data_IF_922215294124
#
_entry.id   IF_922215294124
#
_cell.length_a   1.000
_cell.length_b   1.000
_cell.length_c   1.000
_cell.angle_alpha   90.00
_cell.angle_beta   90.00
_cell.angle_gamma   90.00
#
_symmetry.space_group_name_H-M   'P 1'
#
loop_
_entity.id
_entity.type
_entity.pdbx_description
1 polymer ?
#
# COMPACT_ATOMS: atom_id res chain seq x y z
N UNK A 1 -4.45 10.58 7.36
CA UNK A 1 -5.41 11.24 6.60
C UNK A 1 -6.85 9.88 6.47
N UNK A 2 -7.75 11.02 7.27
CA UNK A 2 -8.89 9.81 7.13
C UNK A 2 -10.10 10.42 6.01
N UNK A 3 -10.75 9.61 5.29
CA UNK A 3 -11.70 10.57 4.41
C UNK A 3 -12.75 9.72 3.34
N UNK A 4 -11.96 8.82 3.52
CA UNK A 4 -12.57 7.36 3.03
C UNK A 4 -12.94 6.58 3.96
N UNK A 5 -14.11 6.34 4.95
CA UNK A 5 -14.25 5.50 6.08
C UNK A 5 -15.21 4.25 5.98
N UNK A 6 -14.67 3.42 5.30
CA UNK A 6 -14.79 2.03 5.01
C UNK A 6 -13.57 1.37 5.32
N UNK A 7 -13.39 0.66 5.77
CA UNK A 7 -11.84 0.06 6.46
C UNK A 7 -11.51 0.23 4.72
N UNK A 8 -10.09 0.65 4.77
CA UNK A 8 -9.36 0.02 3.50
C UNK A 8 -8.71 -1.22 4.07
N UNK A 9 -9.19 -2.46 3.25
CA UNK A 9 -8.89 -3.67 3.85
C UNK A 9 -7.15 -3.44 3.01
N UNK A 10 -6.68 -3.24 3.54
CA UNK A 10 -4.91 -3.59 3.54
C UNK A 10 -5.27 -5.10 3.72
N UNK A 11 -4.71 -5.91 2.74
CA UNK A 11 -5.39 -7.12 2.36
C UNK A 11 -5.26 -8.15 3.53
N UNK A 12 -5.91 -9.23 3.46
CA UNK A 12 -6.35 -9.63 4.98
C UNK A 12 -5.30 -10.71 4.86
N UNK A 13 -4.24 -10.58 5.78
CA UNK A 13 -3.07 -11.37 6.53
C UNK A 13 -3.85 -11.49 7.93
N UNK A 14 -4.62 -12.46 7.59
CA UNK A 14 -4.77 -12.96 9.10
C UNK A 14 -3.16 -13.89 10.04
N UNK A 15 -2.71 -13.18 10.98
CA UNK A 15 -2.25 -13.71 11.72
C UNK A 15 -2.31 -14.91 12.32
N UNK A 16 -2.32 -16.48 12.36
CA UNK A 16 -2.81 -17.76 12.81
C UNK A 16 -1.93 -17.27 14.61
N UNK A 17 -3.34 -17.60 15.37
CA UNK A 17 -3.28 -17.50 16.97
C UNK A 17 -2.75 -18.91 17.20
N UNK A 18 -1.74 -19.31 17.67
CA UNK A 18 -1.18 -20.74 18.44
C UNK A 18 -1.10 -19.93 20.08
N UNK A 19 -2.09 -20.45 21.18
CA UNK A 19 -2.07 -20.42 22.52
C UNK A 19 -1.27 -21.26 23.34
N UNK A 20 -0.31 -21.12 24.12
CA UNK A 20 -0.93 -21.98 25.50
C UNK A 20 -0.05 -21.52 26.68
N UNK A 21 -0.37 -21.87 27.66
CA UNK A 21 0.09 -20.60 29.10
C UNK A 21 1.29 -21.47 30.03
N UNK A 22 1.80 -21.07 30.90
CA UNK A 22 2.12 -21.59 32.20
C UNK A 22 3.05 -20.81 32.94
N UNK A 23 2.77 -20.18 33.76
CA UNK A 23 3.66 -19.39 34.86
C UNK A 23 4.67 -20.79 36.16
N UNK A 24 5.60 -19.95 36.60
CA UNK A 24 6.48 -20.42 37.50
C UNK A 24 7.18 -18.93 37.71
N UNK A 25 7.48 -19.18 39.28
CA UNK A 25 7.86 -18.31 40.23
C UNK A 25 9.64 -18.11 40.61
N UNK A 26 10.16 -16.94 41.12
CA UNK A 26 11.65 -16.96 42.00
C UNK A 26 12.90 -17.16 41.28
N UNK A 27 13.68 -16.70 41.31
CA UNK A 27 14.45 -15.64 42.19
C UNK A 27 15.31 -14.93 41.77
N UNK A 28 16.05 -13.55 42.85
CA UNK A 28 16.71 -12.46 42.57
C UNK A 28 18.06 -12.86 42.36
N UNK A 29 18.50 -11.79 41.21
CA UNK A 29 19.70 -11.86 40.40
C UNK A 29 21.15 -11.32 41.21
N UNK A 30 22.32 -11.06 40.31
CA UNK A 30 23.16 -10.41 40.73
C UNK A 30 23.10 -9.17 39.08
N UNK A 31 23.59 -8.03 39.34
CA UNK A 31 23.90 -7.13 38.11
C UNK A 31 24.49 -6.93 37.40
N UNK A 32 24.01 -7.41 36.14
CA UNK A 32 24.41 -6.61 35.04
C UNK A 32 23.98 -5.49 33.90
N UNK A 33 24.86 -4.58 34.01
CA UNK A 33 24.48 -3.55 33.01
C UNK A 33 23.92 -3.58 31.77
N UNK A 34 22.89 -3.87 32.09
CA UNK A 34 21.68 -3.28 30.21
C UNK A 34 20.80 -2.19 30.89
N UNK A 35 21.09 -0.90 30.30
CA UNK A 35 20.70 0.28 29.99
C UNK A 35 20.08 -0.48 28.24
N UNK A 36 19.67 -1.06 28.13
CA UNK A 36 18.71 -1.55 26.90
C UNK A 36 17.29 -1.04 27.77
N UNK A 37 17.44 0.03 27.34
CA UNK A 37 15.46 0.77 27.46
C UNK A 37 15.31 -0.10 25.83
N UNK A 38 14.77 -1.05 26.18
CA UNK A 38 13.71 -1.92 24.59
C UNK A 38 12.80 -1.17 24.98
N UNK A 39 12.33 0.06 24.15
CA UNK A 39 10.66 0.75 24.20
C UNK A 39 10.24 -0.60 23.60
N UNK A 40 9.02 -0.95 23.71
CA UNK A 40 8.39 -2.04 23.27
C UNK A 40 7.92 -1.85 21.92
N UNK A 41 8.80 -2.34 20.36
CA UNK A 41 8.50 -2.07 19.11
C UNK A 41 6.88 -2.04 18.72
N UNK A 42 6.44 -1.06 18.29
CA UNK A 42 5.13 -1.11 17.41
C UNK A 42 4.79 -2.33 16.55
N UNK A 43 5.71 -2.92 16.11
CA UNK A 43 5.40 -4.36 15.31
C UNK A 43 6.15 -5.23 15.87
N UNK A 44 5.46 -6.77 15.40
CA UNK A 44 6.54 -7.94 15.63
C UNK A 44 7.42 -7.86 14.17
N UNK A 45 8.59 -9.08 15.03
CA UNK A 45 9.47 -8.77 14.13
C UNK A 45 9.09 -10.19 13.41
N UNK A 46 8.21 -10.64 13.86
CA UNK A 46 8.34 -12.25 12.89
C UNK A 46 7.95 -12.24 11.70
N UNK A 47 8.50 -13.22 10.63
CA UNK A 47 8.38 -12.93 9.48
C UNK A 47 6.52 -12.62 8.98
N UNK A 48 6.49 -12.25 8.08
CA UNK A 48 4.99 -11.82 7.75
C UNK A 48 5.12 -12.75 6.04
N UNK A 49 4.59 -13.62 5.93
CA UNK A 49 4.01 -14.20 4.44
C UNK A 49 2.99 -13.62 3.83
N UNK A 50 3.02 -12.79 2.60
CA UNK A 50 2.43 -12.53 1.75
C UNK A 50 2.60 -13.11 0.33
N UNK A 51 3.48 -14.57 0.20
CA UNK A 51 3.64 -14.86 -0.97
C UNK A 51 2.35 -15.18 -1.74
N UNK A 52 1.37 -16.07 -1.14
CA UNK A 52 0.50 -16.25 -1.67
C UNK A 52 -0.73 -15.31 -1.72
N UNK A 53 -0.71 -13.94 -1.53
CA UNK A 53 -1.95 -12.80 -1.72
C UNK A 53 -1.31 -12.71 -3.79
N UNK A 54 -2.45 -12.82 -4.31
CA UNK A 54 -2.12 -12.63 -6.10
C UNK A 54 -1.79 -11.33 -6.14
N UNK A 55 -1.85 -11.24 -7.33
CA UNK A 55 -1.07 -10.16 -8.00
C UNK A 55 -1.56 -9.86 -9.57
N UNK A 56 -1.88 -8.75 -9.78
CA UNK A 56 -2.33 -8.44 -11.13
C UNK A 56 -1.96 -7.58 -11.69
N UNK A 57 -1.70 -7.40 -13.27
CA UNK A 57 -0.73 -6.36 -13.92
C UNK A 57 -1.49 -5.08 -13.62
N UNK A 58 -0.92 -3.86 -13.76
CA UNK A 58 -1.54 -2.75 -13.90
C UNK A 58 -2.61 -2.30 -15.03
N UNK A 59 -3.56 -1.92 -14.93
CA UNK A 59 -4.82 -1.55 -16.10
C UNK A 59 -4.03 0.01 -16.56
N UNK A 60 -3.84 0.38 -17.60
CA UNK A 60 -3.33 1.47 -17.87
C UNK A 60 -4.30 1.97 -19.49
N UNK A 61 -4.72 3.09 -19.13
CA UNK A 61 -5.69 4.07 -20.16
C UNK A 61 -5.21 5.38 -20.24
N UNK A 62 -4.09 5.54 -21.02
CA UNK A 62 -3.74 7.09 -20.84
C UNK A 62 -4.32 8.13 -21.50
N UNK A 63 -4.88 9.53 -20.77
CA UNK A 63 -5.46 9.67 -21.02
C UNK A 63 -7.20 9.74 -20.77
N UNK A 64 -7.52 8.70 -20.02
CA UNK A 64 -8.90 8.71 -19.38
C UNK A 64 -9.26 9.98 -18.42
N UNK A 65 -8.18 9.78 -17.66
CA UNK A 65 -8.60 11.02 -16.80
C UNK A 65 -7.57 12.54 -16.86
N UNK A 66 -8.27 13.61 -16.88
CA UNK A 66 -7.74 14.72 -17.46
C UNK A 66 -7.19 15.37 -16.24
N UNK A 67 -6.13 16.62 -16.36
CA UNK A 67 -5.19 17.04 -14.94
C UNK A 67 -6.05 17.26 -14.25
N UNK A 68 -7.41 17.74 -14.25
CA UNK A 68 -7.82 17.97 -13.18
C UNK A 68 -8.35 16.99 -11.94
N UNK A 69 -8.07 15.38 -12.30
CA UNK A 69 -8.17 14.49 -11.07
C UNK A 69 -7.93 14.75 -10.12
N UNK A 70 -6.46 14.96 -9.61
CA UNK A 70 -5.86 14.93 -8.31
C UNK A 70 -6.28 16.05 -7.56
N UNK A 71 -7.28 17.27 -7.83
CA UNK A 71 -8.01 17.80 -7.56
C UNK A 71 -10.06 17.75 -7.06
N UNK A 72 -10.07 16.70 -7.91
CA UNK A 72 -11.06 16.21 -7.97
C UNK A 72 -11.37 15.47 -7.05
N UNK A 73 -10.48 14.62 -6.29
CA UNK A 73 -10.43 13.46 -5.37
C UNK A 73 -9.65 14.36 -3.82
N UNK A 74 -8.80 15.59 -4.00
CA UNK A 74 -8.77 15.90 -2.86
C UNK A 74 -9.76 16.69 -2.29
N UNK A 75 -10.64 17.56 -3.07
CA UNK A 75 -11.87 18.31 -2.70
C UNK A 75 -12.73 17.46 -2.37
N UNK A 76 -13.26 15.86 -2.72
CA UNK A 76 -13.96 15.19 -2.81
C UNK A 76 -13.56 14.52 -1.15
N UNK A 77 -12.27 14.16 -1.22
CA UNK A 77 -11.86 13.82 0.56
C UNK A 77 -11.86 15.02 1.77
N UNK A 78 -11.46 16.22 1.07
CA UNK A 78 -11.88 17.46 2.10
C UNK A 78 -12.96 17.63 2.50
N UNK A 79 -14.45 17.60 1.38
CA UNK A 79 -15.86 18.06 1.83
C UNK A 79 -16.43 16.55 2.05
N UNK A 80 -16.08 15.33 2.19
CA UNK A 80 -16.62 14.27 2.44
C UNK A 80 -16.03 13.17 3.33
N UNK A 81 -15.45 13.55 4.33
CA UNK A 81 -14.85 12.95 5.66
C UNK A 81 -15.20 11.43 5.77
N UNK A 82 -16.22 11.44 5.49
CA UNK A 82 -17.41 9.92 5.59
C UNK A 82 -17.68 9.51 4.22
N UNK A 83 -17.36 9.72 3.11
CA UNK A 83 -17.94 9.18 1.79
C UNK A 83 -17.11 7.80 1.63
N UNK A 84 -17.66 7.18 1.25
CA UNK A 84 -17.21 5.82 0.52
C UNK A 84 -16.19 5.88 -0.53
N UNK A 85 -16.18 4.84 -1.49
CA UNK A 85 -15.15 4.43 -2.42
C UNK A 85 -16.43 4.85 -3.69
N UNK A 86 -17.33 3.92 -3.57
CA UNK A 86 -18.27 4.04 -4.71
C UNK A 86 -19.22 5.55 -4.76
N UNK A 87 -18.82 6.74 -3.82
CA UNK A 87 -19.09 8.01 -3.65
C UNK A 87 -17.85 8.77 -4.46
N UNK A 88 -16.43 8.05 -3.75
CA UNK A 88 -15.57 9.05 -5.09
C UNK A 88 -15.42 8.56 -6.86
N UNK A 89 -15.76 7.18 -6.57
CA UNK A 89 -16.13 6.71 -8.15
C UNK A 89 -17.10 7.83 -8.91
N UNK A 90 -18.39 8.00 -8.40
CA UNK A 90 -19.32 8.33 -8.47
C UNK A 90 -18.83 10.10 -8.70
N UNK A 91 -18.29 10.74 -8.02
CA UNK A 91 -17.69 12.01 -8.18
C UNK A 91 -16.57 12.25 -9.29
N UNK A 92 -15.88 11.26 -8.99
CA UNK A 92 -14.90 11.18 -10.69
C UNK A 92 -15.60 10.55 -12.00
N UNK A 93 -16.79 9.82 -12.00
CA UNK A 93 -17.28 9.95 -13.17
C UNK A 93 -18.16 10.91 -13.47
N UNK A 94 -18.55 11.66 -12.69
CA UNK A 94 -19.21 12.91 -12.96
C UNK A 94 -18.56 13.84 -13.54
N UNK A 95 -17.03 14.95 -12.85
CA UNK A 95 -16.38 15.96 -12.70
C UNK A 95 -15.50 15.53 -14.02
N UNK A 96 -15.13 14.66 -13.56
CA UNK A 96 -14.07 14.24 -14.85
C UNK A 96 -14.30 13.13 -16.13
N UNK A 97 -15.17 12.05 -16.16
CA UNK A 97 -15.91 11.05 -16.99
C UNK A 97 -16.06 9.75 -16.29
N UNK A 98 -17.03 8.78 -17.28
CA UNK A 98 -16.67 7.27 -16.69
C UNK A 98 -15.41 6.33 -17.50
N UNK A 99 -14.51 7.02 -18.17
CA UNK A 99 -13.75 6.36 -18.56
C UNK A 99 -12.54 6.37 -17.74
N UNK A 100 -12.43 7.78 -16.80
CA UNK A 100 -11.53 7.94 -16.01
C UNK A 100 -11.71 7.23 -14.69
N UNK A 101 -13.35 7.23 -14.19
CA UNK A 101 -13.98 6.14 -12.90
C UNK A 101 -13.07 5.17 -13.19
N UNK A 102 -13.31 4.43 -14.67
CA UNK A 102 -13.11 2.98 -15.08
C UNK A 102 -11.41 3.12 -15.23
N UNK A 103 -10.81 3.79 -15.14
CA UNK A 103 -9.24 3.65 -14.95
C UNK A 103 -8.62 3.54 -13.53
N UNK A 104 -9.46 4.45 -12.82
CA UNK A 104 -8.93 4.78 -11.42
C UNK A 104 -9.77 3.26 -10.52
N UNK A 105 -10.40 3.01 -10.99
CA UNK A 105 -11.32 1.66 -10.29
C UNK A 105 -11.44 0.40 -11.05
N UNK A 106 -11.13 -0.28 -10.17
CA UNK A 106 -11.32 -1.91 -10.59
C UNK A 106 -12.03 -2.83 -9.54
N UNK A 107 -12.09 -3.66 -9.85
CA UNK A 107 -12.98 -5.08 -9.00
C UNK A 107 -11.38 -6.42 -8.82
N UNK A 108 -11.64 -6.79 -7.72
CA UNK A 108 -10.51 -7.64 -7.15
C UNK A 108 -10.37 -8.82 -8.50
N UNK A 109 -11.84 -9.20 -8.60
CA UNK A 109 -11.92 -10.24 -9.81
C UNK A 109 -11.48 -9.77 -11.04
N UNK A 110 -11.26 -8.68 -11.64
CA UNK A 110 -10.66 -8.34 -12.71
C UNK A 110 -9.61 -8.50 -13.58
N UNK A 111 -9.23 -8.59 -14.55
CA UNK A 111 -8.04 -9.61 -15.22
C UNK A 111 -6.78 -8.23 -14.88
N UNK A 112 -7.14 -7.46 -15.03
CA UNK A 112 -5.98 -6.16 -14.72
C UNK A 112 -6.61 -5.74 -13.11
N UNK A 113 -5.53 -4.60 -12.54
CA UNK A 113 -5.97 -3.96 -11.38
C UNK A 113 -5.74 -2.10 -11.81
N UNK A 114 -6.62 -1.59 -11.82
CA UNK A 114 -6.39 -0.54 -11.35
C UNK A 114 -5.65 0.30 -10.44
N UNK A 115 -5.40 1.58 -10.30
CA UNK A 115 -4.67 2.34 -8.79
C UNK A 115 -5.47 1.84 -7.31
N UNK A 116 -6.72 1.93 -7.73
CA UNK A 116 -8.00 1.55 -6.79
C UNK A 116 -8.53 0.03 -7.24
N UNK A 117 -8.21 -0.98 -6.48
CA UNK A 117 -9.00 -2.20 -6.25
C UNK A 117 -10.16 -2.15 -5.17
N UNK A 118 -11.19 -2.29 -5.46
CA UNK A 118 -12.53 -2.69 -5.02
C UNK A 118 -12.76 -4.06 -4.49
N UNK A 119 -12.73 -4.99 -3.25
CA UNK A 119 -13.29 -6.12 -3.24
C UNK A 119 -14.55 -6.10 -2.72
N UNK A 120 -15.26 -7.16 -2.87
CA UNK A 120 -17.38 -7.02 -3.07
C UNK A 120 -17.57 -6.78 -1.21
N UNK A 121 -16.52 -7.00 -0.45
CA UNK A 121 -16.84 -5.84 0.73
C UNK A 121 -17.58 -4.71 0.90
N UNK A 122 -17.00 -3.91 -0.16
CA UNK A 122 -16.68 -2.76 0.11
C UNK A 122 -15.32 -1.90 0.13
N UNK A 123 -14.69 -2.81 0.65
CA UNK A 123 -13.43 -2.52 1.04
C UNK A 123 -12.35 -2.06 -0.33
N UNK A 124 -11.15 -1.36 -0.62
CA UNK A 124 -10.57 -1.03 -1.58
C UNK A 124 -8.98 -0.69 -0.69
N UNK A 125 -8.29 -1.83 -1.98
CA UNK A 125 -6.82 -1.43 -1.84
C UNK A 125 -6.44 -0.35 -3.15
N UNK A 126 -5.18 0.06 -2.56
CA UNK A 126 -4.44 0.74 -3.23
C UNK A 126 -3.20 -0.22 -3.98
N UNK A 127 -3.15 -0.28 -5.65
CA UNK A 127 -2.30 -1.04 -6.29
C UNK A 127 -0.95 0.05 -6.88
N UNK A 128 -0.04 0.36 -5.89
CA UNK A 128 0.89 0.39 -6.13
C UNK A 128 1.82 -0.44 -7.21
N UNK A 129 2.02 -1.59 -6.57
CA UNK A 129 2.47 -2.57 -7.47
C UNK A 129 2.14 -2.66 -8.98
N UNK A 130 0.84 -2.63 -9.00
CA UNK A 130 0.13 -2.11 -10.61
C UNK A 130 0.95 -1.22 -11.61
N UNK A 131 1.84 0.40 -10.75
CA UNK A 131 1.69 1.25 -11.27
C UNK A 131 3.52 1.13 -11.29
N UNK A 132 4.01 0.39 -10.56
CA UNK A 132 5.45 0.01 -10.32
C UNK A 132 5.37 -1.15 -12.08
N UNK A 133 4.81 -2.23 -12.17
CA UNK A 133 4.75 -3.07 -12.90
C UNK A 133 4.87 -2.31 -14.41
N UNK A 134 4.10 -1.14 -14.47
CA UNK A 134 4.31 -0.12 -15.91
C UNK A 134 5.18 0.77 -15.80
N UNK A 135 6.32 1.05 -15.26
CA UNK A 135 6.97 1.77 -15.11
C UNK A 135 8.26 1.13 -15.47
N UNK A 136 8.41 -0.07 -14.61
CA UNK A 136 9.94 -1.01 -14.62
C UNK A 136 9.65 -1.58 -16.21
N UNK A 137 8.30 -1.60 -16.32
CA UNK A 137 7.85 -2.75 -17.32
C UNK A 137 8.36 -4.16 -17.70
N UNK A 138 8.00 -4.16 -16.06
CA UNK A 138 8.69 -5.50 -15.22
C UNK A 138 7.00 -5.97 -14.74
N UNK A 139 6.61 -6.98 -14.93
CA UNK A 139 5.46 -7.84 -13.84
C UNK A 139 5.86 -8.40 -12.57
N UNK A 140 7.61 -8.73 -13.10
CA UNK A 140 7.95 -9.38 -11.91
C UNK A 140 8.42 -8.08 -10.75
N UNK A 141 8.94 -7.02 -11.02
CA UNK A 141 9.19 -5.64 -10.12
C UNK A 141 8.06 -5.54 -9.62
N UNK A 142 6.40 -5.07 -10.66
CA UNK A 142 5.60 -5.01 -9.97
C UNK A 142 4.68 -5.41 -8.99
N UNK A 143 4.84 -6.95 -9.20
CA UNK A 143 4.71 -8.00 -7.79
C UNK A 143 5.40 -7.81 -6.62
N UNK A 144 6.79 -8.18 -6.94
CA UNK A 144 7.75 -7.53 -5.80
C UNK A 144 7.21 -6.53 -4.90
N UNK A 145 7.07 -5.82 -5.58
CA UNK A 145 6.51 -3.96 -5.42
C UNK A 145 5.62 -4.23 -4.31
N UNK A 146 4.23 -4.78 -5.03
CA UNK A 146 2.56 -4.95 -4.03
C UNK A 146 3.10 -5.85 -3.10
N UNK A 147 3.72 -7.10 -2.79
CA UNK A 147 3.67 -8.06 -1.65
C UNK A 147 5.07 -7.12 -0.81
N UNK A 148 5.98 -6.48 -1.08
CA UNK A 148 6.48 -5.25 -0.21
C UNK A 148 5.84 -4.39 0.82
N UNK A 149 5.03 -3.54 -0.63
CA UNK A 149 3.87 -2.45 0.14
C UNK A 149 2.66 -2.92 1.47
N UNK A 150 2.61 -4.10 0.63
CA UNK A 150 1.60 -5.29 1.63
C UNK A 150 1.96 -5.95 3.38
N UNK A 151 3.28 -6.02 2.60
CA UNK A 151 4.34 -6.38 4.29
C UNK A 151 4.23 -5.10 5.27
N UNK A 152 4.79 -4.05 4.39
CA UNK A 152 4.97 -2.77 5.42
C UNK A 152 3.84 -2.79 5.90
N UNK A 153 2.38 -2.36 4.98
CA UNK A 153 1.43 -2.04 6.05
C UNK A 153 0.58 -2.73 6.77
N UNK A 154 0.98 -3.91 6.35
CA UNK A 154 0.72 -4.66 7.73
C UNK A 154 1.22 -4.67 8.91
N UNK A 155 2.40 -4.90 8.74
CA UNK A 155 3.24 -4.91 10.03
C UNK A 155 3.07 -3.28 11.05
N UNK A 156 3.13 -2.44 9.97
CA UNK A 156 3.25 -0.73 10.11
C UNK A 156 1.75 0.03 10.82
N UNK A 157 0.71 -0.81 10.35
CA UNK A 157 -0.69 -0.11 10.56
C UNK A 157 -1.03 0.36 11.63
N UNK A 158 -0.11 0.18 13.09
CA UNK A 158 -0.39 0.51 14.58
C UNK A 158 0.66 1.26 15.02
N UNK A 159 1.66 1.11 13.86
CA UNK A 159 2.88 2.38 14.41
C UNK A 159 2.51 4.17 14.36
N UNK A 160 2.59 4.56 15.84
CA UNK A 160 2.42 5.91 15.07
C UNK A 160 3.28 6.54 14.55
N UNK A 161 4.73 5.79 14.41
CA UNK A 161 5.76 6.36 13.64
C UNK A 161 6.36 5.41 12.58
N UNK A 162 5.14 5.81 11.31
CA UNK A 162 5.04 4.77 10.32
C UNK A 162 6.63 4.59 9.69
N UNK A 163 7.24 5.98 9.27
CA UNK A 163 8.76 5.68 8.54
C UNK A 163 9.64 5.09 9.41
N UNK A 164 9.75 5.00 10.53
CA UNK A 164 10.82 4.34 11.03
C UNK A 164 10.58 2.76 10.84
N UNK A 165 9.01 2.36 11.79
CA UNK A 165 8.17 1.14 11.62
C UNK A 165 9.15 0.71 10.15
N UNK A 166 8.84 1.44 9.03
CA UNK A 166 8.48 0.56 7.65
C UNK A 166 10.87 0.83 7.28
N UNK A 167 11.29 1.15 7.74
CA UNK A 167 12.93 1.39 7.49
C UNK A 167 12.94 -0.11 8.22
N UNK A 168 12.75 -0.22 9.78
CA UNK A 168 12.92 -1.12 10.32
C UNK A 168 12.72 -3.11 10.07
N UNK A 169 11.59 -2.46 9.87
CA UNK A 169 10.42 -4.06 9.18
C UNK A 169 11.00 -4.64 7.78
N UNK A 170 11.97 -3.74 7.26
CA UNK A 170 12.73 -4.61 5.70
C UNK A 170 13.66 -4.96 6.09
N UNK A 171 14.27 -5.07 7.51
CA UNK A 171 15.63 -6.13 7.71
C UNK A 171 15.35 -6.77 8.78
N UNK A 172 13.57 -7.27 9.17
CA UNK A 172 12.99 -8.25 10.13
C UNK A 172 11.64 -9.24 9.64
N UNK A 173 10.98 -8.36 9.97
CA UNK A 173 9.40 -8.98 9.73
C UNK A 173 9.43 -8.91 7.83
N UNK A 174 9.64 -7.84 7.25
CA UNK A 174 9.37 -7.83 5.94
C UNK A 174 10.40 -7.98 5.18
N UNK A 175 11.80 -8.76 5.51
CA UNK A 175 12.92 -8.92 4.84
C UNK A 175 12.85 -9.82 3.55
N UNK A 176 12.28 -10.82 3.57
CA UNK A 176 11.65 -11.56 2.61
C UNK A 176 11.28 -10.82 0.92
N UNK A 177 10.48 -9.76 1.47
CA UNK A 177 9.46 -8.86 0.80
C UNK A 177 10.53 -7.99 0.09
N UNK A 178 11.25 -7.21 1.09
CA UNK A 178 12.46 -6.59 0.71
C UNK A 178 13.42 -7.07 -0.32
N UNK A 179 14.13 -8.01 0.17
CA UNK A 179 15.17 -8.55 -1.07
C UNK A 179 14.61 -8.88 -2.16
N UNK A 180 13.30 -9.48 -2.12
CA UNK A 180 12.71 -9.98 -3.70
C UNK A 180 12.46 -8.35 -4.46
N UNK A 181 12.02 -7.20 -3.66
CA UNK A 181 12.04 -5.85 -4.23
C UNK A 181 13.25 -5.00 -4.68
N UNK A 182 14.12 -5.47 -4.19
CA UNK A 182 15.31 -5.17 -4.37
C UNK A 182 16.11 -6.05 -5.58
N UNK A 183 15.97 -7.17 -5.42
CA UNK A 183 16.11 -8.46 -6.77
C UNK A 183 15.60 -8.17 -7.89
N UNK A 184 14.23 -7.94 -8.11
CA UNK A 184 13.46 -7.91 -9.03
C UNK A 184 13.37 -6.40 -9.79
N UNK A 185 13.91 -5.38 -8.61
CA UNK A 185 13.40 -3.77 -9.38
C UNK A 185 14.77 -2.98 -9.65
N UNK A 186 16.22 -3.89 -9.01
CA UNK A 186 17.16 -3.78 -9.09
C UNK A 186 17.28 -1.89 -8.13
N UNK A 187 18.54 -1.51 -9.10
CA UNK A 187 19.23 0.04 -8.66
C UNK A 187 17.83 1.32 -9.03
N UNK A 188 16.90 0.89 -9.55
CA UNK A 188 15.89 1.74 -9.96
C UNK A 188 14.85 1.49 -9.29
N UNK A 189 15.17 0.70 -8.14
CA UNK A 189 13.68 0.87 -7.46
C UNK A 189 13.17 2.06 -6.26
N UNK A 190 14.03 2.76 -5.92
CA UNK A 190 13.27 3.88 -5.52
C UNK A 190 13.40 5.12 -6.49
N UNK A 191 13.28 5.25 -7.50
CA UNK A 191 13.12 6.03 -9.13
C UNK A 191 11.54 5.50 -9.34
N UNK A 192 11.32 4.21 -8.77
CA UNK A 192 9.60 3.47 -9.27
C UNK A 192 8.77 4.07 -8.52
N UNK A 193 9.24 4.18 -6.92
CA UNK A 193 8.67 4.59 -6.00
C UNK A 193 8.60 5.59 -5.97
N UNK A 194 9.48 6.64 -6.20
CA UNK A 194 9.36 8.19 -6.24
C UNK A 194 8.01 8.87 -7.71
N UNK A 195 8.08 7.67 -8.68
CA UNK A 195 6.63 7.62 -9.73
C UNK A 195 5.38 7.11 -9.36
N UNK A 196 5.45 6.08 -8.49
CA UNK A 196 4.13 5.11 -8.16
C UNK A 196 3.97 5.08 -7.03
N UNK A 197 4.82 5.98 -5.96
CA UNK A 197 4.44 5.61 -4.16
C UNK A 197 3.56 5.82 -3.70
N UNK A 198 2.41 6.63 -4.19
CA UNK A 198 1.13 6.97 -3.23
C UNK A 198 -0.01 6.99 -4.66
N UNK A 199 -1.26 6.98 -4.59
CA UNK A 199 -2.33 6.79 -4.98
C UNK A 199 -2.51 7.97 -6.14
N UNK A 200 -1.82 9.04 -5.76
CA UNK A 200 -1.87 10.37 -6.88
C UNK A 200 -1.13 9.92 -8.60
N UNK A 201 0.02 9.55 -7.72
CA UNK A 201 1.01 9.12 -8.61
C UNK A 201 0.76 7.74 -9.71
N UNK A 202 0.23 6.68 -9.05
CA UNK A 202 -0.47 5.47 -9.50
C UNK A 202 -1.44 6.17 -10.74
N UNK A 203 -2.52 7.08 -10.34
CA UNK A 203 -3.47 7.72 -11.17
C UNK A 203 -2.91 8.44 -12.41
N UNK A 204 -1.53 8.93 -11.97
CA UNK A 204 -1.45 9.97 -13.61
C UNK A 204 -0.45 9.31 -14.11
N UNK A 205 0.10 8.45 -13.97
CA UNK A 205 1.00 7.39 -14.81
C UNK A 205 -0.29 6.53 -15.19
N UNK A 206 -1.01 5.57 -15.00
CA UNK A 206 -2.00 4.90 -15.23
C UNK A 206 -2.69 5.39 -16.09
N UNK A 207 -3.26 6.95 -15.83
CA UNK A 207 -5.00 6.92 -16.36
C UNK A 207 -4.69 8.10 -16.97
N UNK A 208 -3.46 9.03 -16.46
CA UNK A 208 -3.47 10.65 -17.45
C UNK A 208 -2.72 10.09 -18.08
N UNK A 209 -1.64 9.94 -18.26
CA UNK A 209 -0.24 9.81 -19.20
C UNK A 209 0.39 10.31 -19.11
N UNK A 210 0.88 10.87 -17.59
CA UNK A 210 2.33 11.59 -17.63
C UNK A 210 2.47 11.41 -16.09
N UNK A 211 3.94 11.02 -16.23
CA UNK A 211 4.16 10.65 -14.54
C UNK A 211 3.97 12.67 -13.80
N UNK A 212 3.26 12.42 -12.41
CA UNK A 212 2.51 13.47 -11.69
C UNK A 212 4.17 14.14 -11.44
N UNK A 213 4.64 15.25 -12.00
CA UNK A 213 6.06 16.24 -12.46
C UNK A 213 5.94 16.80 -11.09
N UNK A 214 6.14 16.28 -9.61
CA UNK A 214 5.35 16.84 -8.11
C UNK A 214 5.92 18.19 -7.99
N UNK A 215 4.55 18.84 -8.41
CA UNK A 215 5.03 19.85 -7.07
C UNK A 215 5.64 20.03 -6.47
N UNK A 216 6.93 20.66 -6.35
CA UNK A 216 7.61 21.17 -5.49
C UNK A 216 6.91 22.26 -4.88
N UNK A 217 6.53 22.42 -3.79
CA UNK A 217 6.74 23.61 -2.44
C UNK A 217 6.92 23.27 -1.72
#
# INVERSE_FOLDING_TARGET
MAGCSETVVENPVTPDSGTDGGKVKGDAAPPDDDDDTDEPLCYKEDPVDVSEVPYKAGNVVPGACKSTIEKTIKDFIDNNKQGTWDDLKAEISSKESAACASCVFSKDTDAKWAPIVQVESGAASINVGGCIGVVSKSDACGEAAFKWDLCLNAVCKDCEQGSTCGQDAQGTACKAASEEFGKECGNNAQSYLNACGNLFKAIAVQCSGEPDAGDGN
#
